data_IF_807338762559
#
_entry.id   IF_807338762559
#
_cell.length_a   1.000
_cell.length_b   1.000
_cell.length_c   1.000
_cell.angle_alpha   90.00
_cell.angle_beta   90.00
_cell.angle_gamma   90.00
#
_symmetry.space_group_name_H-M   'P 1'
#
loop_
_entity.id
_entity.type
_entity.pdbx_description
1 polymer ?
#
# COMPACT_ATOMS: atom_id res chain seq x y z
N UNK A 1 -3.69 12.03 19.05
CA UNK A 1 -2.25 13.17 18.99
C UNK A 1 -0.97 11.76 19.03
N UNK A 2 -0.89 11.29 20.27
CA UNK A 2 -0.23 10.21 20.50
C UNK A 2 0.21 9.51 19.04
N UNK A 3 -0.76 8.66 18.48
CA UNK A 3 -1.23 8.13 17.24
C UNK A 3 -1.02 8.26 16.49
N UNK A 4 -1.23 9.67 15.81
CA UNK A 4 -0.55 10.22 14.84
C UNK A 4 0.41 10.68 14.85
N UNK A 5 1.32 11.22 15.84
CA UNK A 5 2.75 10.93 15.76
C UNK A 5 3.60 9.83 14.89
N UNK A 6 3.12 8.65 16.13
CA UNK A 6 3.85 6.90 15.77
C UNK A 6 3.11 6.99 14.20
N UNK A 7 2.35 6.97 13.61
CA UNK A 7 2.14 7.36 12.38
C UNK A 7 3.28 8.25 11.38
N UNK A 8 3.25 9.04 11.64
CA UNK A 8 4.06 9.99 10.59
C UNK A 8 5.62 9.67 10.88
N UNK A 9 6.00 9.20 11.91
CA UNK A 9 7.46 8.66 12.52
C UNK A 9 7.31 7.58 11.36
N UNK A 10 6.76 6.71 11.69
CA UNK A 10 7.00 5.24 10.94
C UNK A 10 6.25 5.59 8.97
N UNK A 11 5.48 6.30 8.46
CA UNK A 11 5.66 6.60 7.04
C UNK A 11 6.51 6.99 7.17
N UNK A 12 7.68 8.11 7.74
CA UNK A 12 9.13 8.68 7.29
C UNK A 12 10.17 7.29 7.15
N UNK A 13 10.10 6.64 8.22
CA UNK A 13 10.96 5.48 8.05
C UNK A 13 10.70 4.62 6.85
N UNK A 14 9.13 4.23 6.62
CA UNK A 14 8.93 4.01 5.18
C UNK A 14 9.81 4.11 3.53
N UNK A 15 9.55 5.55 3.97
CA UNK A 15 10.28 6.87 2.92
C UNK A 15 11.58 6.41 2.80
N UNK A 16 12.67 6.03 4.07
CA UNK A 16 13.41 6.69 4.17
C UNK A 16 13.71 5.01 3.20
N UNK A 17 13.00 4.11 3.66
CA UNK A 17 13.44 2.73 3.31
C UNK A 17 13.75 2.31 2.04
N UNK A 18 12.40 3.04 1.16
CA UNK A 18 12.26 2.92 -0.27
C UNK A 18 13.16 3.49 -1.04
N UNK A 19 13.58 4.87 -0.25
CA UNK A 19 15.00 5.44 -0.83
C UNK A 19 16.34 4.55 -0.94
N UNK A 20 16.53 3.97 0.09
CA UNK A 20 17.31 2.92 0.04
C UNK A 20 17.32 1.99 -0.59
N UNK A 21 16.40 1.15 -0.11
CA UNK A 21 15.85 -0.32 -1.06
C UNK A 21 16.57 0.21 -2.67
N UNK A 22 15.72 1.19 -3.28
CA UNK A 22 15.94 1.74 -4.50
C UNK A 22 17.33 2.37 -4.78
N UNK A 23 17.77 2.92 -4.25
CA UNK A 23 19.09 3.22 -4.59
C UNK A 23 19.81 1.77 -4.92
N UNK A 24 19.95 0.69 -3.53
CA UNK A 24 20.68 -0.92 -4.06
C UNK A 24 20.51 -1.20 -5.15
N UNK A 25 19.01 -1.26 -5.36
CA UNK A 25 18.43 -1.81 -6.71
C UNK A 25 18.79 -1.29 -8.11
N UNK A 26 19.32 -0.15 -8.06
CA UNK A 26 19.56 1.07 -9.19
C UNK A 26 20.64 0.32 -10.25
N UNK A 27 21.48 -0.25 -9.34
CA UNK A 27 22.46 -1.40 -10.36
C UNK A 27 22.40 -2.84 -10.29
N UNK A 28 21.19 -2.74 -9.55
CA UNK A 28 20.68 -4.81 -9.85
C UNK A 28 20.08 -5.17 -10.67
N UNK A 29 19.67 -5.60 -11.94
CA UNK A 29 18.58 -5.78 -12.37
C UNK A 29 17.84 -7.24 -12.23
N UNK A 30 16.84 -6.65 -11.83
CA UNK A 30 15.52 -7.75 -11.22
C UNK A 30 15.22 -9.41 -11.67
N UNK A 31 15.64 -10.13 -10.66
CA UNK A 31 15.08 -11.44 -11.36
C UNK A 31 14.09 -11.88 -11.71
N UNK A 32 12.99 -11.38 -11.24
CA UNK A 32 11.27 -11.42 -11.80
C UNK A 32 10.63 -10.26 -12.18
N UNK A 33 11.11 -10.22 -13.43
CA UNK A 33 10.33 -9.42 -14.54
C UNK A 33 8.71 -9.30 -15.19
N UNK A 34 7.68 -10.76 -14.68
CA UNK A 34 6.68 -10.96 -14.95
C UNK A 34 6.02 -11.60 -13.99
N UNK A 35 5.00 -11.20 -13.81
CA UNK A 35 4.01 -11.95 -12.43
C UNK A 35 4.69 -13.60 -13.11
N UNK A 36 4.33 -14.27 -13.87
CA UNK A 36 4.33 -15.39 -14.70
C UNK A 36 5.60 -16.30 -13.78
N UNK A 37 6.59 -15.32 -13.38
CA UNK A 37 8.00 -15.80 -12.94
C UNK A 37 8.10 -15.84 -11.11
N UNK A 38 6.88 -15.67 -10.69
CA UNK A 38 6.58 -15.68 -8.99
C UNK A 38 5.99 -16.50 -8.69
N UNK A 39 7.77 -17.30 -7.87
CA UNK A 39 7.17 -18.68 -7.11
C UNK A 39 6.33 -18.73 -5.96
N UNK A 40 5.85 -20.01 -5.75
CA UNK A 40 5.20 -19.74 -4.33
C UNK A 40 5.64 -19.45 -2.96
N UNK A 41 6.92 -19.66 -2.75
CA UNK A 41 7.82 -18.96 -1.57
C UNK A 41 7.88 -17.37 -1.55
N UNK A 42 7.96 -16.71 -3.52
CA UNK A 42 8.17 -15.72 -2.83
C UNK A 42 7.18 -14.96 -2.72
N UNK A 43 6.07 -16.00 -2.89
CA UNK A 43 4.81 -15.18 -2.72
C UNK A 43 4.18 -15.01 -1.18
N UNK A 44 4.70 -16.42 -0.63
CA UNK A 44 4.87 -16.74 0.67
C UNK A 44 5.17 -15.37 1.72
N UNK A 45 6.96 -15.37 1.08
CA UNK A 45 7.82 -14.44 1.81
C UNK A 45 6.98 -12.99 1.61
N UNK A 46 6.78 -12.35 0.71
CA UNK A 46 5.60 -11.06 0.54
C UNK A 46 4.53 -11.08 1.48
N UNK A 47 3.84 -12.38 1.44
CA UNK A 47 2.79 -11.96 2.25
C UNK A 47 3.03 -12.31 3.81
N UNK A 48 4.49 -12.15 3.92
CA UNK A 48 5.31 -12.79 5.45
C UNK A 48 5.38 -11.25 5.72
N UNK A 49 5.68 -10.36 4.51
CA UNK A 49 6.03 -8.66 5.19
C UNK A 49 4.57 -8.42 5.39
N UNK A 50 3.13 -8.45 4.36
CA UNK A 50 1.91 -8.07 4.76
C UNK A 50 1.33 -8.31 6.76
N UNK A 51 2.15 -9.26 7.41
CA UNK A 51 2.02 -9.07 8.82
C UNK A 51 2.55 -7.80 9.43
N UNK A 52 3.68 -7.20 8.96
CA UNK A 52 4.18 -5.73 9.26
C UNK A 52 2.92 -4.91 9.75
N UNK A 53 2.40 -4.64 8.56
CA UNK A 53 1.03 -4.14 8.38
C UNK A 53 0.12 -4.48 9.66
N UNK A 54 0.01 -4.98 10.57
CA UNK A 54 -0.69 -5.15 11.68
C UNK A 54 -0.56 -4.33 12.68
N UNK A 55 0.75 -3.53 12.46
CA UNK A 55 1.20 -2.68 13.44
C UNK A 55 0.67 -1.41 13.21
N UNK A 56 -0.22 -0.77 14.08
CA UNK A 56 -0.25 0.50 13.79
C UNK A 56 0.38 1.73 12.59
N UNK A 57 -0.17 2.40 11.60
CA UNK A 57 0.57 3.29 11.29
C UNK A 57 1.70 2.13 10.21
N UNK A 58 1.71 0.86 9.78
CA UNK A 58 2.71 0.59 9.01
C UNK A 58 1.38 0.54 7.25
N UNK A 59 2.26 1.16 6.54
CA UNK A 59 1.82 1.39 5.15
C UNK A 59 1.26 -0.79 4.54
N UNK A 60 0.37 -0.72 4.67
CA UNK A 60 0.52 -2.64 3.99
C UNK A 60 0.84 -2.64 2.68
N UNK A 61 0.39 -2.32 1.79
CA UNK A 61 0.89 -1.80 0.31
C UNK A 61 2.87 -1.45 0.52
N UNK A 62 3.21 -0.62 0.96
CA UNK A 62 4.04 -0.08 1.47
C UNK A 62 5.63 -1.46 1.81
N UNK A 63 4.91 -2.15 2.89
CA UNK A 63 5.62 -3.27 3.27
C UNK A 63 5.83 -4.13 2.57
N UNK A 64 4.46 -4.89 1.28
CA UNK A 64 4.56 -5.98 0.31
C UNK A 64 5.25 -5.36 -0.73
N UNK A 65 5.79 -3.97 -0.62
CA UNK A 65 6.32 -3.92 -2.16
C UNK A 65 8.24 -4.00 -1.62
N UNK A 66 8.10 -3.17 -0.39
CA UNK A 66 9.48 -3.03 0.06
C UNK A 66 10.03 -4.90 -0.07
N UNK A 67 8.77 -5.43 0.70
CA UNK A 67 9.44 -7.37 0.64
C UNK A 67 9.63 -7.82 -0.48
N UNK A 68 9.13 -7.33 -2.07
CA UNK A 68 8.84 -7.66 -3.22
C UNK A 68 10.34 -7.50 -3.73
N UNK A 69 10.55 -5.74 -3.69
CA UNK A 69 11.45 -5.56 -3.89
C UNK A 69 13.09 -6.06 -3.53
N UNK A 70 12.84 -6.25 -1.87
CA UNK A 70 14.21 -7.05 -1.61
C UNK A 70 14.48 -8.60 -2.23
N UNK A 71 13.37 -8.76 -2.49
CA UNK A 71 13.31 -10.87 -2.84
C UNK A 71 13.96 -10.87 -4.58
N UNK A 72 13.86 -9.25 -4.87
CA UNK A 72 14.70 -9.32 -6.63
C UNK A 72 13.54 -9.15 -7.66
N UNK A 73 12.49 -8.56 -6.90
CA UNK A 73 11.68 -8.63 -8.46
C UNK A 73 11.35 -7.15 -8.64
N UNK A 74 10.76 -7.17 -10.24
CA UNK A 74 10.51 -5.93 -10.37
C UNK A 74 9.78 -4.66 -10.17
N UNK A 75 9.79 -3.79 -10.08
CA UNK A 75 8.95 -2.47 -9.66
C UNK A 75 7.47 -2.75 -9.99
N UNK A 76 7.54 -3.28 -11.27
CA UNK A 76 6.01 -3.54 -11.37
C UNK A 76 5.43 -4.52 -11.50
N UNK A 77 5.74 -5.58 -10.95
CA UNK A 77 5.10 -7.16 -10.62
C UNK A 77 5.49 -6.81 -9.45
N UNK A 78 6.46 -6.18 -8.42
CA UNK A 78 6.21 -5.90 -6.62
C UNK A 78 4.71 -5.24 -6.43
N UNK A 79 4.47 -4.07 -7.65
CA UNK A 79 3.01 -3.80 -7.32
C UNK A 79 1.78 -3.98 -7.45
N UNK A 80 2.16 -4.88 -9.22
CA UNK A 80 0.96 -5.78 -9.37
C UNK A 80 0.83 -6.73 -8.66
N UNK A 81 1.37 -7.40 -8.52
CA UNK A 81 1.30 -8.50 -7.24
C UNK A 81 0.84 -8.33 -5.55
N UNK A 82 1.38 -6.63 -5.12
CA UNK A 82 0.62 -6.12 -4.48
C UNK A 82 -1.09 -5.97 -3.78
N UNK A 83 -1.69 -5.76 -5.23
CA UNK A 83 -3.05 -5.18 -5.98
C UNK A 83 -3.80 -6.84 -5.57
N UNK A 84 -3.29 -8.08 -6.21
CA UNK A 84 -3.54 -8.62 -6.03
C UNK A 84 -3.70 -9.14 -4.69
N UNK A 85 -2.69 -9.41 -3.87
CA UNK A 85 -2.54 -9.82 -2.51
C UNK A 85 -3.59 -8.97 -1.70
N UNK A 86 -3.99 -7.75 -1.99
CA UNK A 86 -4.77 -6.95 -1.59
C UNK A 86 -6.42 -7.69 -1.58
N UNK A 87 -6.84 -8.02 -2.68
CA UNK A 87 -8.33 -8.65 -2.88
C UNK A 87 -8.59 -9.52 -1.84
N UNK A 88 -8.08 -10.70 -1.27
CA UNK A 88 -8.63 -11.62 -0.35
C UNK A 88 -8.71 -11.38 0.80
N UNK A 89 -7.51 -10.18 1.46
CA UNK A 89 -7.30 -9.43 2.74
C UNK A 89 -8.49 -8.27 2.41
N UNK A 90 -8.59 -7.66 2.17
CA UNK A 90 -9.61 -6.67 1.82
C UNK A 90 -11.31 -7.51 1.83
N UNK A 91 -11.39 -8.10 0.57
CA UNK A 91 -12.48 -8.50 0.84
C UNK A 91 -12.98 -9.70 1.96
N UNK A 92 -12.28 -10.29 2.68
CA UNK A 92 -12.21 -10.67 4.26
C UNK A 92 -12.72 -9.64 5.38
N UNK A 93 -11.77 -8.48 5.32
CA UNK A 93 -12.23 -7.60 6.53
C UNK A 93 -13.66 -7.13 5.75
N UNK A 94 -14.07 -6.83 5.13
CA UNK A 94 -15.26 -6.19 4.55
C UNK A 94 -16.54 -7.10 4.89
N UNK A 95 -16.10 -8.08 4.86
CA UNK A 95 -17.02 -9.43 4.99
C UNK A 95 -17.59 -8.96 6.72
N UNK A 96 -16.74 -9.32 7.40
CA UNK A 96 -16.60 -9.33 8.80
C UNK A 96 -17.05 -7.76 9.53
N UNK A 97 -16.85 -7.03 8.86
CA UNK A 97 -17.34 -5.47 8.87
C UNK A 97 -18.99 -5.64 8.54
N UNK A 98 -19.28 -6.36 7.67
CA UNK A 98 -20.84 -6.74 7.24
C UNK A 98 -21.66 -7.34 8.71
N UNK A 99 -20.60 -8.61 9.02
CA UNK A 99 -21.13 -9.59 9.92
C UNK A 99 -21.29 -8.65 11.33
N UNK A 100 -20.55 -7.82 11.68
CA UNK A 100 -20.52 -7.48 13.08
C UNK A 100 -21.48 -6.36 12.83
N UNK A 101 -21.60 -5.49 11.78
CA UNK A 101 -22.41 -4.12 11.87
C UNK A 101 -23.88 -5.09 11.61
N UNK A 102 -24.15 -5.99 11.16
CA UNK A 102 -25.43 -6.77 11.35
C UNK A 102 -26.11 -6.45 9.74
N UNK A 103 -27.61 -6.77 9.85
CA UNK A 103 -28.23 -6.90 8.53
C UNK A 103 -29.65 -5.78 8.35
N UNK A 104 -29.59 -4.84 9.22
CA UNK A 104 -30.22 -3.75 9.32
C UNK A 104 -29.91 -2.76 8.93
N UNK A 105 -29.98 -2.34 7.54
CA UNK A 105 -29.85 -1.39 6.65
C UNK A 105 -31.59 -1.12 6.28
N UNK A 106 -31.45 0.82 6.35
CA UNK A 106 -32.28 1.58 5.68
C UNK A 106 -32.28 1.43 4.19
N UNK A 107 -32.63 1.67 3.41
CA UNK A 107 -33.03 1.44 2.01
C UNK A 107 -32.40 2.80 1.66
N UNK A 108 -32.26 3.68 2.51
CA UNK A 108 -31.60 4.98 1.89
C UNK A 108 -29.69 4.72 2.28
N UNK A 109 -29.42 4.01 3.12
CA UNK A 109 -28.08 3.32 3.76
C UNK A 109 -28.00 2.54 2.71
N UNK A 110 -28.58 1.59 1.62
CA UNK A 110 -28.46 0.68 0.81
C UNK A 110 -27.57 1.61 -0.26
N UNK A 111 -29.00 2.61 -0.84
CA UNK A 111 -28.11 3.17 -1.67
C UNK A 111 -27.20 4.01 -1.79
N UNK A 112 -26.90 5.12 -0.58
CA UNK A 112 -25.56 5.48 -0.38
C UNK A 112 -24.40 4.36 -0.39
N UNK A 113 -24.61 3.14 0.20
CA UNK A 113 -23.53 2.01 -0.20
C UNK A 113 -23.39 1.60 -1.65
N UNK A 114 -24.29 1.59 -2.17
CA UNK A 114 -24.25 1.23 -4.40
C UNK A 114 -23.30 2.21 -4.47
N UNK A 115 -23.65 3.29 -4.15
CA UNK A 115 -23.22 4.57 -4.98
C UNK A 115 -21.92 4.70 -5.00
N UNK A 116 -21.49 4.92 -3.50
CA UNK A 116 -20.11 4.88 -2.86
C UNK A 116 -19.18 3.63 -3.42
N UNK A 117 -19.74 2.42 -3.66
CA UNK A 117 -19.06 1.30 -4.54
C UNK A 117 -18.62 1.72 -6.10
N UNK A 118 -19.90 2.22 -6.47
CA UNK A 118 -19.52 2.56 -7.75
C UNK A 118 -18.78 3.46 -8.24
N UNK A 119 -19.05 4.66 -7.41
CA UNK A 119 -17.32 5.62 -7.68
C UNK A 119 -16.36 5.03 -7.23
N UNK A 120 -16.44 4.45 -6.09
CA UNK A 120 -14.79 4.08 -5.55
C UNK A 120 -14.60 3.23 -6.93
N UNK A 121 -15.39 2.02 -7.58
CA UNK A 121 -14.77 0.98 -8.23
C UNK A 121 -14.13 1.88 -9.76
N UNK A 122 -15.01 3.24 -10.02
CA UNK A 122 -14.27 3.99 -11.19
C UNK A 122 -13.31 4.69 -10.68
N UNK A 123 -13.66 4.98 -10.01
CA UNK A 123 -11.83 6.06 -9.47
C UNK A 123 -10.77 5.14 -9.35
N UNK A 124 -11.00 3.52 -8.92
CA UNK A 124 -10.05 3.13 -8.35
C UNK A 124 -9.40 2.60 -9.93
N UNK A 125 -10.31 2.32 -10.63
CA UNK A 125 -9.70 1.61 -11.87
C UNK A 125 -8.66 2.49 -12.75
N UNK A 126 -9.02 3.94 -12.72
CA UNK A 126 -8.32 4.91 -13.15
C UNK A 126 -6.99 5.19 -12.44
N UNK A 127 -7.22 5.21 -10.94
CA UNK A 127 -6.08 5.60 -10.02
C UNK A 127 -5.31 4.16 -10.31
N UNK A 128 -5.59 2.93 -10.57
CA UNK A 128 -4.43 1.73 -10.62
C UNK A 128 -3.95 1.68 -12.38
N UNK A 129 -4.27 2.17 -13.04
CA UNK A 129 -4.05 2.10 -14.61
C UNK A 129 -3.34 3.69 -14.62
N UNK A 130 -3.54 4.45 -13.70
CA UNK A 130 -2.36 5.57 -13.90
C UNK A 130 -1.06 5.33 -13.16
N UNK A 131 -1.44 4.70 -12.10
CA UNK A 131 0.00 4.43 -11.33
C UNK A 131 1.26 3.31 -11.45
N UNK A 132 0.30 2.19 -12.19
CA UNK A 132 1.19 1.06 -13.32
C UNK A 132 1.47 1.69 -14.11
N UNK A 133 1.24 2.67 -15.36
CA UNK A 133 1.69 3.07 -16.15
C UNK A 133 2.65 4.48 -15.72
N UNK A 134 2.90 5.19 -14.70
CA UNK A 134 3.63 6.10 -13.63
C UNK A 134 5.05 4.77 -13.62
N UNK A 135 4.87 3.96 -12.79
CA UNK A 135 5.66 2.97 -12.25
C UNK A 135 6.82 2.47 -13.39
N UNK A 136 5.94 2.01 -14.18
CA UNK A 136 7.00 1.67 -15.57
C UNK A 136 7.70 2.30 -16.15
N UNK A 137 8.17 3.89 -15.66
CA UNK A 137 8.32 4.72 -16.50
C UNK A 137 9.33 5.62 -15.44
N UNK A 138 8.72 5.10 -13.98
CA UNK A 138 9.46 6.03 -12.66
C UNK A 138 10.15 5.16 -12.07
N UNK A 139 11.07 6.00 -10.71
CA UNK A 139 11.44 5.05 -9.94
C UNK A 139 10.61 5.32 -8.35
N UNK A 140 10.69 4.62 -7.53
CA UNK A 140 9.81 4.74 -6.10
C UNK A 140 10.14 6.07 -5.21
N UNK A 141 10.99 6.20 -5.62
CA UNK A 141 11.91 7.92 -4.97
C UNK A 141 10.89 8.98 -4.86
N UNK A 142 10.07 8.98 -5.95
CA UNK A 142 9.22 10.33 -5.78
C UNK A 142 8.24 10.00 -4.60
N UNK A 143 7.87 8.52 -4.13
CA UNK A 143 6.93 8.60 -3.38
C UNK A 143 7.58 8.27 -1.98
N UNK A 144 8.79 7.69 -1.84
CA UNK A 144 9.84 8.36 -0.82
C UNK A 144 9.71 9.45 -0.28
N UNK A 145 10.18 10.04 -1.19
CA UNK A 145 10.30 11.83 -0.82
C UNK A 145 8.80 12.78 -0.48
N UNK A 146 8.05 12.06 -1.26
CA UNK A 146 6.57 12.65 -0.62
C UNK A 146 5.98 12.49 0.67
N UNK A 147 6.42 10.83 1.29
CA UNK A 147 5.21 10.59 2.30
C UNK A 147 6.75 11.32 3.49
N UNK A 148 8.47 11.60 3.33
CA UNK A 148 9.10 11.93 4.31
C UNK A 148 8.69 13.32 4.30
N UNK A 149 8.41 14.33 3.30
CA UNK A 149 7.44 15.94 3.37
C UNK A 149 6.39 15.78 4.19
N UNK A 150 5.65 14.95 3.85
CA UNK A 150 4.14 15.07 4.32
C UNK A 150 4.18 14.39 6.02
N UNK A 151 5.35 14.03 5.82
CA UNK A 151 5.15 13.21 7.38
C UNK A 151 5.95 14.30 8.42
N UNK A 152 6.96 15.28 7.65
CA UNK A 152 7.80 16.58 8.55
C UNK A 152 6.40 17.51 8.73
N UNK A 153 6.18 18.07 7.81
CA UNK A 153 4.57 18.99 7.83
C UNK A 153 3.52 18.30 9.17
N UNK A 154 3.36 17.45 8.61
CA UNK A 154 2.02 17.00 9.72
C UNK A 154 2.86 16.83 11.16
N UNK A 155 3.99 16.80 11.77
CA UNK A 155 4.63 16.82 12.68
C UNK A 155 4.65 17.77 12.86
N UNK A 156 5.20 18.99 11.98
CA UNK A 156 5.23 20.53 12.49
C UNK A 156 4.17 20.86 12.62
N UNK A 157 3.11 20.27 12.22
CA UNK A 157 1.46 21.22 12.18
C UNK A 157 1.36 20.59 14.04
N UNK A 158 1.27 19.63 14.01
CA UNK A 158 1.26 18.83 15.63
C UNK A 158 2.15 19.52 16.69
N UNK A 159 3.44 19.55 16.54
CA UNK A 159 4.66 20.97 16.76
C UNK A 159 3.93 22.00 17.25
N UNK A 160 2.97 22.61 16.74
CA UNK A 160 2.94 24.42 16.73
C UNK A 160 1.19 24.11 17.55
N UNK A 161 0.65 23.78 16.97
CA UNK A 161 -1.13 23.71 17.47
C UNK A 161 -1.15 22.75 17.89
N UNK A 162 -0.35 21.75 18.31
CA UNK A 162 -0.99 20.06 19.25
C UNK A 162 -0.59 20.43 20.70
#
# INVERSE_FOLDING_TARGET
LRRQRQMCIRDSIYGIFFILIEKKNEHTRPQVTKLTELTYQMALIIGGFQVLALIPGTSRSGATILGALLIGTSRYVATEFTFYLAIPVMFGASILKVIKFGFHYTAIEVVILLVGCLVAFFVSVFAIKFLMGYIKKHDFKAFGYYRIVLGVLVLLYFLIFG
#
